data_IF_058461218669
#
_entry.id   IF_058461218669
#
_cell.length_a   1.000
_cell.length_b   1.000
_cell.length_c   1.000
_cell.angle_alpha   90.00
_cell.angle_beta   90.00
_cell.angle_gamma   90.00
#
_symmetry.space_group_name_H-M   'P 1'
#
loop_
_entity.id
_entity.type
_entity.pdbx_description
1 polymer ?
#
# COMPACT_ATOMS: atom_id res chain seq x y z
N UNK A 1 10.27 -26.84 38.52
CA UNK A 1 8.31 -26.84 38.46
C UNK A 1 7.63 -25.59 38.98
N UNK A 2 7.35 -24.47 37.96
CA UNK A 2 7.25 -22.90 38.45
C UNK A 2 6.05 -22.84 37.67
N UNK A 3 5.27 -23.01 38.24
CA UNK A 3 3.19 -22.85 37.78
C UNK A 3 3.40 -21.02 37.73
N UNK A 4 3.30 -20.59 36.51
CA UNK A 4 2.86 -19.11 36.28
C UNK A 4 1.77 -18.86 35.88
N UNK A 5 0.47 -18.94 37.01
CA UNK A 5 -0.92 -18.21 36.58
C UNK A 5 -0.76 -16.54 35.99
N UNK A 6 -0.97 -16.94 34.27
CA UNK A 6 -1.92 -15.36 34.19
C UNK A 6 -2.99 -15.50 34.13
N UNK A 7 -3.66 -13.84 34.86
CA UNK A 7 -4.73 -13.62 34.97
C UNK A 7 -5.05 -12.94 33.67
N UNK A 8 -6.59 -13.65 33.32
CA UNK A 8 -7.07 -12.76 32.37
C UNK A 8 -7.32 -11.39 32.62
N UNK A 9 -7.21 -10.52 32.05
CA UNK A 9 -8.12 -9.22 31.84
C UNK A 9 -9.50 -9.37 30.77
N UNK A 10 -10.50 -9.77 30.09
CA UNK A 10 -11.54 -9.94 29.43
C UNK A 10 -11.68 -8.54 29.20
N UNK A 11 -11.02 -7.52 28.88
CA UNK A 11 -12.41 -6.43 27.95
C UNK A 11 -11.76 -6.18 26.01
N UNK A 12 -12.87 -6.04 25.77
CA UNK A 12 -13.21 -5.79 24.56
C UNK A 12 -12.35 -4.80 23.65
N UNK A 13 -11.51 -5.49 22.68
CA UNK A 13 -12.02 -3.88 21.30
C UNK A 13 -12.31 -5.20 20.43
N UNK A 14 -13.29 -4.66 19.74
CA UNK A 14 -13.90 -5.35 18.10
C UNK A 14 -13.05 -4.78 17.30
N UNK A 15 -11.81 -5.25 16.84
CA UNK A 15 -11.50 -4.99 15.51
C UNK A 15 -12.15 -5.79 14.40
N UNK A 16 -12.29 -5.01 13.14
CA UNK A 16 -13.03 -5.86 12.03
C UNK A 16 -11.44 -6.54 11.47
N UNK A 17 -11.95 -7.69 10.82
CA UNK A 17 -10.72 -8.54 10.02
C UNK A 17 -10.35 -8.47 9.13
N UNK A 18 -10.28 -7.54 8.50
CA UNK A 18 -9.78 -6.96 7.39
C UNK A 18 -8.22 -6.63 7.59
N UNK A 19 -7.89 -6.19 8.38
CA UNK A 19 -6.56 -6.01 8.97
C UNK A 19 -5.15 -6.94 9.53
N UNK A 20 -5.97 -8.12 9.26
CA UNK A 20 -4.91 -8.72 10.35
C UNK A 20 -3.65 -9.98 9.20
N UNK A 21 -3.43 -9.62 7.81
CA UNK A 21 -3.21 -10.27 6.77
C UNK A 21 -1.79 -9.39 6.35
N UNK A 22 -1.04 -8.87 7.08
CA UNK A 22 -0.36 -7.73 6.52
C UNK A 22 1.38 -8.27 7.39
N UNK A 23 2.17 -8.07 6.02
CA UNK A 23 3.51 -8.35 6.80
C UNK A 23 4.19 -7.24 7.58
N UNK A 24 3.48 -6.82 8.92
CA UNK A 24 3.60 -5.97 9.96
C UNK A 24 4.96 -5.99 10.34
N UNK A 25 6.07 -5.50 10.15
CA UNK A 25 6.94 -5.32 10.74
C UNK A 25 7.01 -4.74 12.33
N UNK A 26 7.13 -5.33 13.69
CA UNK A 26 7.16 -4.66 14.51
C UNK A 26 8.39 -4.47 15.10
N UNK A 27 8.85 -3.25 14.91
CA UNK A 27 10.07 -2.45 15.45
C UNK A 27 10.29 -2.82 17.01
N UNK A 28 11.21 -3.27 17.46
CA UNK A 28 11.37 -3.27 18.44
C UNK A 28 12.68 -2.25 18.37
N UNK A 29 12.52 -1.36 20.15
CA UNK A 29 12.93 0.22 20.34
C UNK A 29 14.22 0.51 20.14
N UNK A 30 14.57 1.81 18.99
CA UNK A 30 15.79 1.96 19.31
C UNK A 30 15.64 3.19 17.81
N UNK A 31 15.09 4.03 18.50
CA UNK A 31 15.29 5.43 17.44
C UNK A 31 16.35 6.14 16.87
N UNK A 32 16.31 5.72 15.50
CA UNK A 32 17.69 6.82 14.94
C UNK A 32 16.79 7.86 14.10
N UNK A 33 16.95 9.06 14.20
CA UNK A 33 17.05 10.12 13.43
C UNK A 33 17.41 9.87 12.22
N UNK A 34 16.64 9.66 11.22
CA UNK A 34 17.60 9.77 9.58
C UNK A 34 17.62 11.07 9.42
N UNK A 35 19.18 11.27 9.06
CA UNK A 35 19.78 12.78 8.67
C UNK A 35 18.93 13.17 7.27
N UNK A 36 19.05 14.44 7.46
CA UNK A 36 18.20 14.93 6.13
C UNK A 36 19.03 14.84 4.79
N UNK A 37 19.15 13.99 3.64
CA UNK A 37 20.27 13.49 2.82
C UNK A 37 19.73 14.65 1.69
N UNK A 38 20.60 15.40 1.53
CA UNK A 38 21.01 16.59 0.62
C UNK A 38 20.91 15.35 -0.57
N UNK A 39 20.00 15.81 -1.73
CA UNK A 39 20.21 15.20 -2.96
C UNK A 39 20.62 13.89 -3.25
N UNK A 40 19.92 12.83 -3.16
CA UNK A 40 20.66 11.40 -3.43
C UNK A 40 20.70 11.29 -5.12
N UNK A 41 21.29 11.08 -5.88
CA UNK A 41 21.39 11.02 -7.16
C UNK A 41 20.09 10.04 -7.51
N UNK A 42 19.58 10.04 -8.66
CA UNK A 42 19.08 8.99 -9.50
C UNK A 42 20.15 8.42 -10.11
N UNK A 43 20.59 7.44 -9.26
CA UNK A 43 21.00 5.89 -9.71
C UNK A 43 20.72 5.29 -10.48
N UNK A 44 20.51 5.36 -11.80
CA UNK A 44 20.86 4.10 -12.63
C UNK A 44 21.71 2.70 -12.08
N UNK A 45 20.96 2.20 -11.44
CA UNK A 45 21.57 0.83 -10.69
C UNK A 45 21.59 -0.24 -12.14
N UNK A 46 22.77 -0.43 -12.75
CA UNK A 46 23.64 -1.64 -13.10
C UNK A 46 23.86 -2.36 -11.88
N UNK A 47 22.92 -3.49 -11.65
CA UNK A 47 23.67 -4.38 -10.99
C UNK A 47 24.75 -5.38 -11.95
N UNK A 48 25.55 -5.36 -11.48
CA UNK A 48 26.57 -6.84 -11.93
C UNK A 48 26.65 -7.83 -10.74
N UNK A 49 25.32 -8.49 -10.87
CA UNK A 49 25.17 -9.75 -10.20
C UNK A 49 24.80 -10.87 -11.34
N UNK A 50 26.14 -11.29 -11.86
CA UNK A 50 25.58 -12.68 -12.69
C UNK A 50 25.24 -13.85 -11.89
N UNK A 51 23.83 -14.01 -12.09
CA UNK A 51 23.55 -15.37 -11.69
C UNK A 51 24.19 -16.75 -12.15
N UNK A 52 24.46 -17.46 -11.72
CA UNK A 52 25.12 -19.06 -12.20
C UNK A 52 23.40 -19.47 -12.51
N UNK A 53 23.38 -19.59 -13.74
CA UNK A 53 22.70 -20.18 -14.66
C UNK A 53 23.82 -20.52 -16.15
N UNK A 54 23.73 -21.72 -15.78
CA UNK A 54 24.29 -22.61 -17.37
C UNK A 54 23.08 -21.81 -18.26
N UNK A 55 23.42 -20.86 -19.15
CA UNK A 55 23.01 -20.16 -20.19
C UNK A 55 22.35 -21.47 -21.63
N UNK A 56 21.43 -22.65 -20.77
CA UNK A 56 20.75 -23.53 -21.78
C UNK A 56 19.40 -22.86 -22.92
N UNK A 57 20.45 -22.39 -24.11
CA UNK A 57 19.34 -21.87 -25.42
C UNK A 57 18.29 -21.62 -25.21
N UNK A 58 18.23 -19.96 -26.12
CA UNK A 58 17.19 -19.42 -26.66
C UNK A 58 16.68 -18.20 -25.79
N UNK A 59 16.72 -16.87 -25.77
CA UNK A 59 16.00 -15.65 -25.21
C UNK A 59 14.36 -15.93 -25.98
N UNK A 60 13.76 -17.32 -25.43
CA UNK A 60 12.36 -17.13 -25.29
C UNK A 60 11.76 -15.99 -24.22
N UNK A 61 11.14 -15.18 -24.54
CA UNK A 61 10.26 -14.58 -23.27
C UNK A 61 9.61 -15.33 -22.30
N UNK A 62 9.95 -15.87 -21.16
CA UNK A 62 8.88 -16.94 -20.67
C UNK A 62 8.21 -16.07 -19.81
N UNK A 63 6.70 -16.80 -20.42
CA UNK A 63 5.49 -16.36 -20.31
C UNK A 63 5.08 -16.69 -18.36
N UNK A 64 4.42 -15.81 -17.61
CA UNK A 64 4.32 -16.43 -16.18
C UNK A 64 3.38 -18.33 -16.64
N UNK A 65 4.44 -19.45 -15.83
CA UNK A 65 3.34 -20.28 -15.88
C UNK A 65 2.29 -20.99 -14.35
N UNK A 66 1.09 -20.63 -14.49
CA UNK A 66 0.52 -20.84 -13.39
C UNK A 66 1.06 -22.37 -12.61
N UNK A 67 1.22 -22.29 -11.52
CA UNK A 67 1.56 -23.37 -10.46
C UNK A 67 0.49 -24.25 -10.06
N UNK A 68 -0.81 -24.20 -10.36
CA UNK A 68 -2.10 -24.79 -10.35
C UNK A 68 -2.29 -25.59 -11.49
N UNK A 69 -1.19 -25.36 -12.94
CA UNK A 69 -1.34 -26.16 -13.62
C UNK A 69 -0.11 -27.34 -13.84
N UNK A 70 0.40 -27.63 -12.40
CA UNK A 70 0.90 -28.85 -12.24
C UNK A 70 0.06 -29.67 -11.11
N UNK A 71 0.48 -30.87 -10.85
CA UNK A 71 -0.46 -32.12 -10.45
C UNK A 71 0.24 -31.94 -8.85
N UNK A 72 1.55 -31.90 -8.57
CA UNK A 72 2.17 -31.58 -7.15
C UNK A 72 2.74 -29.83 -6.98
N UNK A 73 2.10 -29.06 -6.35
CA UNK A 73 2.81 -27.95 -5.85
C UNK A 73 3.89 -28.07 -5.96
N UNK A 74 4.86 -29.26 -5.21
CA UNK A 74 6.11 -29.27 -5.05
C UNK A 74 7.39 -29.28 -6.12
N UNK A 75 6.43 -29.72 -7.40
CA UNK A 75 7.02 -29.93 -8.09
C UNK A 75 6.88 -28.61 -9.49
N UNK A 76 6.39 -27.37 -8.91
CA UNK A 76 6.62 -25.91 -9.34
C UNK A 76 7.70 -25.32 -8.26
N UNK A 77 7.60 -25.83 -7.41
CA UNK A 77 8.61 -25.08 -6.76
C UNK A 77 9.86 -25.58 -6.74
N UNK A 78 10.01 -27.32 -6.95
CA UNK A 78 11.15 -27.86 -7.84
C UNK A 78 11.56 -26.74 -9.29
N UNK A 79 10.90 -26.46 -9.66
CA UNK A 79 11.34 -25.67 -11.06
C UNK A 79 11.49 -24.38 -10.88
N UNK A 80 11.05 -23.67 -10.15
CA UNK A 80 10.68 -22.27 -9.84
C UNK A 80 11.55 -21.47 -8.49
N UNK A 81 11.93 -22.16 -7.41
CA UNK A 81 12.73 -22.45 -6.51
C UNK A 81 14.07 -22.86 -6.34
N UNK A 82 15.15 -21.85 -5.93
CA UNK A 82 16.35 -22.53 -5.38
C UNK A 82 16.17 -23.59 -4.05
N UNK A 83 16.55 -24.77 -3.55
CA UNK A 83 16.53 -25.04 -2.16
C UNK A 83 17.91 -24.65 -1.82
N UNK A 84 17.41 -24.09 -0.25
CA UNK A 84 18.67 -23.38 0.81
C UNK A 84 19.11 -24.62 1.66
N UNK A 85 20.09 -25.09 2.03
CA UNK A 85 20.62 -25.92 2.82
C UNK A 85 20.34 -24.63 4.46
N UNK A 86 19.33 -25.38 5.19
CA UNK A 86 19.25 -25.05 6.31
C UNK A 86 20.59 -24.35 7.75
N UNK A 87 21.62 -24.73 7.45
CA UNK A 87 23.02 -24.56 8.16
C UNK A 87 23.55 -22.96 7.56
N UNK A 88 22.91 -22.55 6.25
CA UNK A 88 23.56 -21.32 5.68
C UNK A 88 22.25 -20.16 6.42
N UNK A 89 21.31 -20.12 6.40
CA UNK A 89 20.66 -19.25 7.27
C UNK A 89 20.95 -19.48 9.03
N UNK A 90 20.70 -17.94 9.20
CA UNK A 90 20.82 -17.22 10.50
C UNK A 90 19.79 -16.45 10.92
N UNK A 91 18.41 -16.97 11.82
CA UNK A 91 17.50 -16.13 12.12
C UNK A 91 17.62 -15.42 13.20
N UNK A 92 17.46 -14.12 13.17
CA UNK A 92 18.35 -12.74 14.25
C UNK A 92 17.55 -12.57 15.28
N UNK A 93 16.06 -12.29 14.54
CA UNK A 93 14.52 -11.76 15.25
C UNK A 93 13.35 -11.84 14.49
N UNK A 94 12.43 -12.39 15.08
CA UNK A 94 10.94 -12.11 14.98
C UNK A 94 10.81 -10.24 14.18
N UNK A 95 10.41 -9.98 13.41
CA UNK A 95 9.60 -9.04 12.44
C UNK A 95 8.39 -8.49 12.55
N UNK A 96 7.80 -9.59 12.29
CA UNK A 96 6.29 -9.37 12.31
C UNK A 96 5.50 -11.01 12.07
N UNK A 97 4.49 -11.29 12.17
CA UNK A 97 3.26 -12.43 12.03
C UNK A 97 2.63 -12.85 10.64
N UNK A 98 2.43 -13.74 9.75
CA UNK A 98 1.55 -13.52 8.53
C UNK A 98 0.63 -15.07 8.73
N UNK A 99 -0.13 -14.90 7.83
CA UNK A 99 -0.95 -16.13 7.66
C UNK A 99 -0.32 -17.58 8.04
N UNK A 100 1.08 -17.77 7.46
CA UNK A 100 1.16 -19.15 7.75
C UNK A 100 2.15 -19.21 8.87
N UNK A 101 2.57 -18.51 9.83
CA UNK A 101 3.77 -18.21 10.61
C UNK A 101 4.54 -16.61 10.83
N UNK A 102 5.54 -17.07 11.63
CA UNK A 102 6.28 -16.09 11.67
C UNK A 102 7.35 -15.92 10.80
N UNK A 103 7.21 -13.81 10.51
CA UNK A 103 8.46 -13.67 9.63
C UNK A 103 9.42 -13.16 10.26
N UNK A 104 11.20 -13.74 10.07
CA UNK A 104 11.53 -12.99 10.72
C UNK A 104 12.98 -12.71 9.59
N UNK A 105 13.89 -11.50 10.39
CA UNK A 105 15.22 -11.40 10.05
C UNK A 105 16.27 -11.84 10.32
N UNK A 106 17.17 -12.21 9.31
CA UNK A 106 17.83 -12.88 9.63
C UNK A 106 19.44 -12.88 8.34
N UNK A 107 20.11 -13.75 8.70
CA UNK A 107 21.07 -14.02 7.31
C UNK A 107 21.76 -15.08 6.53
N UNK A 108 21.54 -15.21 5.18
CA UNK A 108 21.79 -15.59 4.27
C UNK A 108 23.29 -15.76 3.98
N UNK A 109 24.47 -17.09 4.41
CA UNK A 109 25.40 -17.56 3.82
C UNK A 109 25.59 -17.84 1.77
N UNK A 110 26.33 -17.16 1.64
CA UNK A 110 26.91 -18.06 -0.03
C UNK A 110 27.82 -19.00 0.13
N UNK A 111 27.63 -19.78 0.58
CA UNK A 111 29.24 -20.53 0.83
C UNK A 111 29.80 -20.69 -0.71
N UNK A 112 31.27 -20.95 -0.61
CA UNK A 112 31.96 -21.10 -1.92
C UNK A 112 32.13 -19.97 -2.58
N UNK A 113 31.68 -18.73 -2.21
CA UNK A 113 31.58 -17.60 -3.52
C UNK A 113 32.55 -16.37 -2.76
N UNK A 114 32.68 -16.57 -2.07
CA UNK A 114 33.74 -15.47 -0.74
C UNK A 114 32.57 -14.37 -0.80
N UNK A 115 31.43 -14.38 -1.50
CA UNK A 115 30.43 -13.22 -1.23
C UNK A 115 29.84 -12.83 0.51
N UNK A 116 30.01 -11.63 1.09
CA UNK A 116 29.54 -11.67 2.12
C UNK A 116 27.78 -11.96 2.52
N UNK A 117 27.91 -12.23 3.81
CA UNK A 117 26.65 -12.62 3.90
C UNK A 117 25.12 -11.17 3.55
N UNK A 118 24.24 -11.73 3.22
CA UNK A 118 23.12 -10.79 2.51
C UNK A 118 21.87 -10.90 3.92
N UNK A 119 21.53 -9.49 4.29
CA UNK A 119 20.37 -9.65 5.17
C UNK A 119 19.28 -10.18 4.54
N UNK A 120 18.02 -11.12 4.96
CA UNK A 120 16.93 -11.82 4.44
C UNK A 120 15.74 -11.79 5.50
N UNK A 121 14.82 -11.78 4.75
CA UNK A 121 13.54 -11.82 5.42
C UNK A 121 13.30 -13.34 5.11
N UNK A 122 12.51 -14.12 5.98
CA UNK A 122 12.73 -15.46 6.10
C UNK A 122 11.22 -15.43 7.19
N UNK A 123 10.08 -15.62 5.44
CA UNK A 123 8.84 -16.48 6.39
C UNK A 123 8.99 -17.98 6.59
N UNK A 124 8.49 -18.23 8.26
CA UNK A 124 8.31 -19.87 8.31
C UNK A 124 6.95 -20.27 8.72
N UNK A 125 7.09 -21.61 8.58
CA UNK A 125 5.24 -21.93 8.42
C UNK A 125 5.42 -22.79 10.06
N UNK A 126 4.26 -22.43 10.22
CA UNK A 126 3.80 -23.21 11.91
C UNK A 126 4.02 -24.66 12.38
N UNK A 127 4.67 -25.20 12.80
CA UNK A 127 4.56 -26.76 13.20
C UNK A 127 2.88 -27.09 13.22
N UNK A 128 3.19 -27.94 12.58
CA UNK A 128 1.47 -28.83 12.70
C UNK A 128 0.18 -28.48 11.63
N UNK A 129 1.35 -27.42 10.85
CA UNK A 129 0.13 -26.54 9.59
C UNK A 129 -0.38 -27.78 8.93
N UNK A 130 -1.81 -27.91 8.49
CA UNK A 130 -2.42 -28.62 7.16
C UNK A 130 -1.90 -28.29 6.55
N UNK A 131 -2.03 -29.93 5.37
CA UNK A 131 -1.49 -30.20 4.03
C UNK A 131 -2.08 -28.68 3.04
N UNK A 132 -3.16 -28.11 3.16
CA UNK A 132 -3.92 -26.85 2.39
C UNK A 132 -2.58 -25.33 2.66
N UNK A 133 -2.77 -25.29 4.23
CA UNK A 133 -1.76 -24.15 4.17
C UNK A 133 -0.32 -24.59 3.97
N UNK A 134 0.44 -25.39 4.26
CA UNK A 134 1.75 -25.87 3.46
C UNK A 134 1.98 -25.80 2.00
N UNK A 135 0.87 -26.02 1.26
CA UNK A 135 0.36 -26.44 0.00
C UNK A 135 0.80 -24.46 -0.46
N UNK A 136 -0.34 -23.72 0.19
CA UNK A 136 -0.64 -22.45 0.01
C UNK A 136 0.94 -21.46 -0.41
N UNK A 137 1.35 -21.71 0.94
CA UNK A 137 2.67 -21.31 1.45
C UNK A 137 3.63 -21.49 0.48
N UNK A 138 3.93 -23.07 -0.52
CA UNK A 138 4.99 -23.11 -1.70
C UNK A 138 4.02 -22.68 -2.82
N UNK A 139 3.03 -22.56 -2.53
CA UNK A 139 2.73 -21.94 -3.92
C UNK A 139 2.83 -20.51 -4.36
N UNK A 140 2.87 -19.71 -2.86
CA UNK A 140 3.46 -18.29 -3.11
C UNK A 140 5.23 -17.99 -3.70
N UNK A 141 5.80 -19.12 -3.05
CA UNK A 141 6.91 -19.55 -3.43
C UNK A 141 7.37 -19.44 -4.78
N UNK A 142 6.76 -20.70 -5.36
CA UNK A 142 6.35 -20.81 -7.22
C UNK A 142 6.10 -19.78 -7.57
N UNK A 143 5.34 -19.06 -7.71
CA UNK A 143 5.33 -17.74 -8.26
C UNK A 143 6.29 -17.18 -7.97
N UNK A 144 6.80 -16.52 -7.08
CA UNK A 144 7.69 -15.44 -6.98
C UNK A 144 8.74 -16.17 -7.26
N UNK A 145 9.51 -17.32 -7.38
CA UNK A 145 10.69 -17.97 -8.29
C UNK A 145 10.41 -17.63 -9.82
N UNK A 146 9.38 -17.62 -10.22
CA UNK A 146 9.23 -17.17 -11.86
C UNK A 146 9.94 -15.35 -11.61
N UNK A 147 9.90 -14.41 -11.22
CA UNK A 147 10.12 -13.49 -11.22
C UNK A 147 11.36 -12.66 -10.79
N UNK A 148 12.11 -11.95 -11.83
CA UNK A 148 13.70 -11.36 -11.82
C UNK A 148 13.15 -10.04 -12.51
N UNK A 149 13.02 -8.84 -10.93
CA UNK A 149 12.85 -7.38 -11.47
C UNK A 149 12.98 -6.75 -10.75
N UNK A 150 13.79 -5.47 -10.34
CA UNK A 150 14.41 -4.67 -9.58
C UNK A 150 13.25 -3.85 -8.68
N UNK A 151 11.97 -4.02 -9.10
CA UNK A 151 10.58 -3.68 -8.28
C UNK A 151 9.33 -4.29 -8.58
N UNK A 152 10.21 -5.69 -7.80
CA UNK A 152 9.46 -7.21 -7.50
C UNK A 152 10.45 -7.45 -6.56
N UNK A 153 9.58 -8.11 -5.82
CA UNK A 153 10.28 -8.69 -4.39
C UNK A 153 11.03 -9.86 -5.00
N UNK A 154 12.27 -9.63 -4.73
CA UNK A 154 13.71 -11.29 -4.89
C UNK A 154 13.22 -12.43 -4.21
N UNK A 155 13.10 -13.44 -4.40
CA UNK A 155 13.25 -15.27 -4.35
C UNK A 155 14.11 -15.57 -4.04
N UNK A 156 15.08 -15.44 -3.08
CA UNK A 156 16.25 -15.92 -2.28
C UNK A 156 16.38 -17.55 -2.29
N UNK A 157 15.58 -17.92 -1.93
CA UNK A 157 14.81 -19.66 -2.27
C UNK A 157 13.99 -20.34 -1.59
N UNK A 158 14.03 -21.44 -0.92
CA UNK A 158 13.54 -21.67 0.34
C UNK A 158 13.65 -23.02 1.01
N UNK A 159 13.54 -23.39 2.01
CA UNK A 159 13.62 -24.47 2.88
C UNK A 159 12.91 -25.42 2.59
N UNK A 160 12.92 -26.66 1.61
CA UNK A 160 11.59 -27.73 2.13
C UNK A 160 11.82 -28.71 3.02
N UNK A 161 13.63 -29.44 3.17
CA UNK A 161 14.02 -30.58 3.24
C UNK A 161 14.34 -30.62 4.73
N UNK A 162 13.94 -29.88 4.91
CA UNK A 162 14.15 -29.71 6.76
C UNK A 162 12.84 -29.02 7.34
N UNK A 163 12.14 -29.19 9.02
CA UNK A 163 11.66 -28.30 9.77
C UNK A 163 12.58 -26.89 10.28
N UNK A 164 11.98 -25.36 10.32
CA UNK A 164 10.48 -25.30 9.24
C UNK A 164 11.00 -25.29 7.94
N UNK A 165 9.58 -24.95 7.53
CA UNK A 165 9.76 -25.02 6.33
C UNK A 165 9.88 -23.29 6.02
N UNK A 166 10.92 -23.01 5.11
CA UNK A 166 10.90 -21.61 4.98
C UNK A 166 11.00 -20.87 3.63
N UNK A 167 10.70 -19.97 3.63
CA UNK A 167 10.76 -18.82 2.17
C UNK A 167 11.83 -18.05 2.22
N UNK A 168 12.30 -17.55 1.60
CA UNK A 168 13.85 -16.69 2.38
C UNK A 168 13.68 -15.42 1.03
N UNK A 169 13.55 -14.17 1.51
CA UNK A 169 13.23 -13.24 0.16
C UNK A 169 14.34 -11.91 0.72
N UNK A 170 14.69 -10.93 -0.31
CA UNK A 170 15.67 -10.50 0.22
C UNK A 170 14.96 -9.52 1.35
N UNK A 171 15.59 -8.67 2.34
CA UNK A 171 14.96 -8.03 3.52
C UNK A 171 14.65 -6.63 2.60
N UNK A 172 13.43 -6.02 3.60
CA UNK A 172 12.83 -5.27 3.27
C UNK A 172 13.10 -3.59 4.22
N UNK A 173 14.08 -2.84 4.48
CA UNK A 173 14.34 -2.91 5.53
C UNK A 173 12.73 -1.45 6.35
N UNK A 174 12.15 -0.89 5.03
CA UNK A 174 11.31 -0.14 5.80
C UNK A 174 9.59 -0.61 5.57
N UNK A 175 9.75 -2.11 5.65
CA UNK A 175 8.53 -2.68 5.62
C UNK A 175 7.54 -2.17 4.35
N UNK A 176 5.96 -2.78 4.94
CA UNK A 176 5.12 -2.04 3.95
C UNK A 176 5.17 -0.50 3.41
N UNK A 177 4.40 -0.13 2.26
CA UNK A 177 4.81 1.32 1.70
C UNK A 177 3.65 1.82 3.05
N UNK A 178 2.50 1.50 3.31
CA UNK A 178 1.67 2.22 3.66
C UNK A 178 1.71 2.40 5.14
N UNK A 179 2.13 1.67 5.75
CA UNK A 179 2.89 1.77 7.17
C UNK A 179 4.23 3.04 7.07
N UNK A 180 4.67 2.84 6.33
CA UNK A 180 6.15 3.36 5.96
C UNK A 180 5.63 4.96 6.28
N UNK A 181 4.63 5.37 4.96
CA UNK A 181 4.25 6.55 4.86
C UNK A 181 3.81 7.11 5.87
N UNK A 182 2.75 6.42 6.38
CA UNK A 182 2.21 7.11 7.72
C UNK A 182 2.97 7.26 8.59
N UNK A 183 4.52 6.58 8.93
CA UNK A 183 5.24 6.89 9.81
C UNK A 183 5.79 8.09 9.51
N UNK A 184 6.15 8.35 8.27
CA UNK A 184 7.17 9.40 7.30
C UNK A 184 5.95 10.54 7.07
N UNK A 185 4.64 10.72 7.17
CA UNK A 185 3.45 12.15 6.79
C UNK A 185 4.15 13.58 7.01
N UNK A 186 4.02 14.10 5.60
CA UNK A 186 4.75 15.09 5.08
C UNK A 186 6.78 15.30 5.16
N UNK A 187 6.96 14.26 5.19
CA UNK A 187 8.42 13.92 5.00
C UNK A 187 9.58 14.00 4.02
N UNK A 188 8.74 13.78 2.95
CA UNK A 188 9.07 13.28 1.61
C UNK A 188 8.26 14.55 0.54
N UNK A 189 9.76 14.57 -0.21
CA UNK A 189 9.18 15.58 -1.45
C UNK A 189 8.32 14.73 -2.63
N UNK A 190 7.40 16.07 -2.95
CA UNK A 190 6.50 15.15 -4.57
C UNK A 190 7.20 14.45 -4.94
N UNK A 191 8.40 14.74 -5.81
CA UNK A 191 9.82 14.20 -6.92
C UNK A 191 9.94 12.67 -6.27
N UNK A 192 9.68 12.68 -5.13
CA UNK A 192 10.21 11.41 -4.03
C UNK A 192 9.64 10.40 -4.25
N UNK A 193 7.86 10.75 -4.07
CA UNK A 193 6.75 9.62 -3.86
C UNK A 193 6.28 9.87 -5.55
N UNK A 194 6.87 10.37 -6.55
CA UNK A 194 6.74 10.14 -7.88
C UNK A 194 7.60 9.04 -8.24
N UNK A 195 8.63 8.76 -7.32
CA UNK A 195 9.83 8.14 -7.98
C UNK A 195 8.88 7.01 -7.06
N UNK A 196 8.80 6.35 -6.29
CA UNK A 196 8.17 5.52 -4.98
C UNK A 196 7.43 5.19 -6.20
N UNK A 197 6.36 5.90 -7.40
CA UNK A 197 5.04 5.69 -7.87
C UNK A 197 5.51 5.03 -9.35
N UNK A 198 6.85 5.55 -9.65
CA UNK A 198 7.71 4.96 -10.97
C UNK A 198 8.38 3.44 -10.57
N UNK A 199 8.66 3.28 -9.73
CA UNK A 199 9.48 1.45 -9.39
C UNK A 199 7.86 1.27 -9.52
N UNK A 200 6.75 1.19 -8.70
CA UNK A 200 5.35 0.49 -8.75
C UNK A 200 4.90 0.36 -9.90
N UNK A 201 5.07 1.30 -10.73
CA UNK A 201 4.92 0.87 -12.32
C UNK A 201 5.27 0.37 -12.93
N UNK A 202 6.62 0.13 -12.37
CA UNK A 202 7.88 -0.68 -13.34
C UNK A 202 7.90 -2.25 -12.95
N UNK A 203 7.51 -2.27 -12.02
CA UNK A 203 6.97 -3.82 -11.12
C UNK A 203 5.78 -4.30 -12.45
N UNK A 204 4.80 -3.61 -12.11
CA UNK A 204 3.86 -3.78 -12.78
C UNK A 204 3.46 -3.94 -14.43
N UNK A 205 4.39 -3.28 -14.53
CA UNK A 205 4.53 -3.22 -16.21
C UNK A 205 5.00 -5.04 -16.55
N UNK A 206 6.47 -5.20 -15.62
CA UNK A 206 6.85 -6.68 -16.25
C UNK A 206 6.05 -7.50 -15.57
N UNK A 207 5.22 -7.61 -14.52
CA UNK A 207 4.28 -8.34 -14.26
C UNK A 207 3.32 -8.54 -15.39
N UNK A 208 3.01 -7.52 -16.13
CA UNK A 208 1.60 -7.60 -16.88
C UNK A 208 2.59 -8.02 -18.07
N UNK A 209 3.85 -7.39 -18.14
CA UNK A 209 4.14 -8.60 -19.79
C UNK A 209 4.66 -10.17 -19.30
N UNK A 210 4.94 -10.50 -18.33
CA UNK A 210 4.50 -11.83 -18.10
C UNK A 210 3.48 -12.87 -17.89
N UNK A 211 2.56 -11.93 -18.54
CA UNK A 211 0.65 -12.55 -18.22
C UNK A 211 0.15 -12.31 -16.96
N UNK A 212 0.76 -11.70 -15.85
CA UNK A 212 0.51 -12.20 -14.20
C UNK A 212 -0.70 -11.05 -14.27
N UNK A 213 -1.29 -11.42 -13.24
CA UNK A 213 -2.18 -10.45 -13.05
C UNK A 213 -2.27 -10.69 -11.52
N UNK A 214 -1.76 -9.04 -10.68
CA UNK A 214 -1.98 -9.11 -9.25
C UNK A 214 -3.11 -9.60 -8.09
N UNK A 215 -4.22 -8.73 -8.95
CA UNK A 215 -5.58 -8.89 -8.05
C UNK A 215 -5.41 -8.04 -6.91
N UNK A 216 -4.31 -8.22 -6.13
CA UNK A 216 -4.55 -7.41 -4.70
C UNK A 216 -3.18 -6.43 -4.72
N UNK A 217 -3.29 -5.67 -5.75
CA UNK A 217 -2.46 -4.17 -5.44
C UNK A 217 -2.80 -3.21 -4.57
N UNK A 218 -1.89 -3.26 -3.94
CA UNK A 218 -2.14 -1.93 -2.69
C UNK A 218 -0.98 -1.49 -1.61
N UNK A 219 -0.76 -0.56 -1.54
CA UNK A 219 0.34 -0.01 -0.78
C UNK A 219 0.63 -0.96 0.43
N UNK A 220 -0.03 -1.44 1.09
CA UNK A 220 0.13 -2.39 2.26
C UNK A 220 0.89 -3.97 1.67
N UNK A 221 0.94 -4.09 0.04
CA UNK A 221 1.57 -5.45 -0.56
C UNK A 221 2.83 -4.80 -1.54
N UNK A 222 3.39 -3.54 -0.98
CA UNK A 222 4.37 -3.03 -1.86
C UNK A 222 5.25 -2.84 -0.23
N UNK A 223 6.92 -3.50 -0.61
CA UNK A 223 7.52 -3.31 0.70
C UNK A 223 8.37 -2.35 -0.27
N UNK A 224 9.45 -1.80 1.29
CA UNK A 224 10.04 -0.57 1.07
C UNK A 224 11.81 -0.98 1.78
N UNK A 225 12.79 -0.41 0.83
CA UNK A 225 14.30 -1.54 1.35
C UNK A 225 14.31 0.37 2.25
N UNK A 226 15.66 0.33 2.73
CA UNK A 226 16.71 1.39 2.74
C UNK A 226 16.88 2.59 1.91
N UNK A 227 17.08 1.86 0.93
CA UNK A 227 16.93 2.84 -0.66
C UNK A 227 16.09 3.79 -1.03
N UNK A 228 14.98 3.53 -0.32
CA UNK A 228 13.52 3.93 -0.62
C UNK A 228 12.83 3.07 -1.81
N UNK A 229 13.11 1.99 -2.10
CA UNK A 229 12.97 1.31 -3.26
C UNK A 229 11.66 1.03 -3.03
N UNK A 230 10.94 0.81 -3.36
CA UNK A 230 9.36 0.37 -3.98
C UNK A 230 9.59 -0.97 -4.61
N UNK A 231 9.09 -2.53 -4.31
CA UNK A 231 8.78 -3.49 -4.61
C UNK A 231 7.69 -4.17 -4.31
N UNK A 232 6.53 -4.78 -5.41
CA UNK A 232 5.89 -5.32 -5.52
C UNK A 232 6.21 -6.82 -4.56
N UNK A 233 4.92 -7.01 -3.64
CA UNK A 233 4.82 -8.43 -2.94
C UNK A 233 3.50 -9.00 -2.91
N UNK A 234 3.36 -9.98 -2.25
CA UNK A 234 2.08 -11.15 -1.72
C UNK A 234 1.26 -11.14 -3.04
N UNK A 235 2.18 -12.20 -3.09
CA UNK A 235 1.46 -13.18 -4.53
C UNK A 235 0.51 -14.25 -3.92
N UNK A 236 -0.28 -14.14 -2.88
CA UNK A 236 -1.29 -15.46 -1.98
C UNK A 236 -2.35 -14.76 -2.77
N UNK A 237 -2.44 -13.88 -3.47
CA UNK A 237 -4.40 -14.05 -3.82
C UNK A 237 -4.23 -13.96 -5.46
N UNK A 238 -3.60 -14.60 -5.98
CA UNK A 238 -3.43 -15.04 -7.77
C UNK A 238 -4.26 -16.40 -7.73
N UNK A 239 -5.10 -16.80 -6.61
CA UNK A 239 -5.92 -18.06 -6.83
C UNK A 239 -6.98 -18.41 -7.64
N UNK A 240 -6.99 -18.83 -8.32
CA UNK A 240 -8.13 -19.18 -9.11
C UNK A 240 -9.55 -18.51 -8.89
N UNK A 241 -10.86 -18.22 -9.63
CA UNK A 241 -11.83 -18.09 -9.28
C UNK A 241 -12.34 -19.19 -9.48
N UNK A 242 -13.09 -20.11 -8.80
CA UNK A 242 -13.85 -21.57 -9.17
C UNK A 242 -15.08 -20.64 -9.42
N UNK A 243 -15.57 -20.82 -10.16
CA UNK A 243 -17.17 -20.96 -10.68
C UNK A 243 -18.30 -20.44 -9.53
N UNK A 244 -19.26 -19.55 -9.74
CA UNK A 244 -19.89 -19.26 -8.68
C UNK A 244 -20.57 -20.42 -8.48
N UNK A 245 -20.88 -19.72 -7.14
CA UNK A 245 -22.28 -20.13 -5.90
C UNK A 245 -22.21 -18.55 -5.62
N UNK A 246 -23.74 -18.94 -6.24
CA UNK A 246 -24.60 -17.55 -5.74
C UNK A 246 -24.32 -16.94 -3.87
N UNK A 247 -24.39 -15.87 -3.74
CA UNK A 247 -24.80 -15.24 -3.13
C UNK A 247 -24.10 -14.76 -1.58
N UNK A 248 -22.46 -14.69 -1.71
CA UNK A 248 -21.20 -13.76 -0.82
C UNK A 248 -19.86 -14.13 -2.30
N UNK A 249 -19.72 -12.36 -1.78
CA UNK A 249 -18.20 -11.72 -2.10
C UNK A 249 -17.26 -12.48 -1.94
N UNK A 250 -17.07 -13.93 -1.88
CA UNK A 250 -16.29 -14.73 -1.37
C UNK A 250 -15.63 -15.48 -2.51
N UNK A 251 -14.27 -15.37 -2.93
CA UNK A 251 -13.47 -16.53 -3.65
C UNK A 251 -12.96 -17.21 -2.49
N UNK A 252 -12.92 -18.57 -3.22
CA UNK A 252 -12.19 -20.04 -2.04
C UNK A 252 -10.91 -19.09 -1.53
N UNK A 253 -10.27 -18.22 -2.01
CA UNK A 253 -9.08 -17.45 -1.37
C UNK A 253 -9.44 -16.18 -0.62
N UNK A 254 -10.70 -15.68 -0.10
CA UNK A 254 -10.77 -14.57 1.14
C UNK A 254 -11.58 -13.65 0.23
N UNK A 255 -11.57 -12.68 1.35
CA UNK A 255 -12.71 -11.45 0.76
C UNK A 255 -11.72 -10.78 -0.23
N UNK A 256 -12.91 -9.89 -1.34
CA UNK A 256 -12.06 -9.16 -2.66
C UNK A 256 -11.40 -8.01 -1.72
N UNK A 257 -10.64 -7.33 -2.11
CA UNK A 257 -9.94 -5.58 -1.13
C UNK A 257 -10.95 -4.54 -1.76
N UNK A 258 -12.33 -4.90 -2.15
CA UNK A 258 -13.22 -3.77 -2.78
C UNK A 258 -12.76 -2.40 -2.85
N UNK A 259 -11.84 -1.64 -1.88
CA UNK A 259 -11.67 -0.37 -2.08
C UNK A 259 -10.55 -0.45 -3.21
N UNK A 260 -9.90 -1.19 -4.08
CA UNK A 260 -8.56 -0.92 -4.33
C UNK A 260 -8.86 -1.75 -5.69
N UNK A 261 -10.40 -2.51 -5.69
CA UNK A 261 -10.61 -3.70 -6.72
C UNK A 261 -11.38 -2.90 -8.10
N UNK A 262 -11.50 -3.06 -8.98
CA UNK A 262 -12.23 -2.32 -9.80
C UNK A 262 -13.56 -2.70 -10.89
N UNK A 263 -14.56 -1.97 -10.72
CA UNK A 263 -15.82 -2.32 -10.71
C UNK A 263 -16.09 -3.26 -11.43
N UNK A 264 -15.77 -3.90 -12.95
CA UNK A 264 -15.70 -5.13 -13.94
C UNK A 264 -15.33 -6.15 -12.44
N UNK A 265 -14.29 -6.39 -11.54
CA UNK A 265 -13.71 -7.55 -11.31
C UNK A 265 -14.48 -7.72 -10.06
N UNK A 266 -14.91 -6.40 -9.35
CA UNK A 266 -15.98 -6.28 -8.25
C UNK A 266 -17.77 -7.58 -9.51
N UNK A 267 -17.73 -6.58 -9.57
CA UNK A 267 -19.38 -7.27 -10.43
C UNK A 267 -19.31 -8.83 -11.12
N UNK A 268 -18.22 -8.53 -12.14
CA UNK A 268 -18.34 -9.73 -12.97
C UNK A 268 -17.20 -10.71 -12.63
N UNK A 269 -16.38 -10.75 -11.55
CA UNK A 269 -14.93 -11.21 -11.50
C UNK A 269 -14.15 -10.90 -12.33
N UNK A 270 -13.77 -9.91 -13.15
CA UNK A 270 -13.23 -9.98 -14.22
C UNK A 270 -11.92 -9.23 -14.05
N UNK A 271 -10.78 -10.14 -13.97
CA UNK A 271 -9.56 -9.69 -13.29
C UNK A 271 -8.76 -9.86 -14.65
N UNK A 272 -8.28 -8.36 -14.74
CA UNK A 272 -7.00 -8.24 -16.33
C UNK A 272 -5.70 -7.20 -15.87
N UNK A 273 -4.80 -7.18 -16.34
CA UNK A 273 -3.62 -5.83 -15.96
C UNK A 273 -4.99 -4.51 -16.03
N UNK A 274 -5.81 -4.69 -16.53
CA UNK A 274 -6.49 -3.66 -16.77
C UNK A 274 -6.80 -2.91 -15.18
N UNK A 275 -7.58 -4.04 -14.49
CA UNK A 275 -7.95 -3.73 -13.35
C UNK A 275 -6.82 -4.01 -12.55
N UNK A 276 -5.97 -4.11 -12.46
CA UNK A 276 -4.55 -3.97 -12.19
C UNK A 276 -4.25 -2.28 -12.18
N UNK A 277 -4.60 -1.33 -13.33
CA UNK A 277 -4.48 -0.41 -13.89
C UNK A 277 -5.24 0.29 -12.86
N UNK A 278 -5.88 0.07 -12.20
CA UNK A 278 -7.25 0.76 -11.45
C UNK A 278 -6.68 0.82 -10.18
N UNK A 279 -6.30 -0.60 -9.47
CA UNK A 279 -5.87 -0.64 -8.46
C UNK A 279 -4.25 -0.04 -7.85
N UNK A 280 -3.62 0.27 -9.19
CA UNK A 280 -2.59 1.25 -9.13
C UNK A 280 -2.90 2.27 -8.99
N UNK A 281 -3.92 3.19 -9.59
CA UNK A 281 -4.58 4.13 -8.92
C UNK A 281 -5.09 4.90 -8.37
N UNK A 282 -5.23 3.36 -7.20
CA UNK A 282 -5.91 3.73 -5.93
C UNK A 282 -4.34 3.72 -5.06
N UNK A 283 -3.28 2.62 -5.58
CA UNK A 283 -2.32 3.31 -4.99
C UNK A 283 -1.38 4.18 -5.22
N UNK A 284 -1.42 5.29 -6.06
CA UNK A 284 -1.15 6.85 -6.33
C UNK A 284 -1.66 7.30 -5.55
N UNK A 285 -3.29 6.93 -5.01
CA UNK A 285 -3.85 8.04 -4.16
C UNK A 285 -3.45 8.06 -2.86
N UNK A 286 -2.79 6.58 -2.17
CA UNK A 286 -2.28 6.36 -0.96
C UNK A 286 -1.30 6.71 -0.81
N UNK A 287 -0.47 6.83 -1.98
CA UNK A 287 0.95 7.92 -1.98
C UNK A 287 1.26 8.99 -1.55
N UNK A 288 0.24 9.66 -2.47
CA UNK A 288 0.23 11.14 -2.43
C UNK A 288 -0.77 10.97 -1.12
N UNK A 289 -1.29 10.71 -0.67
CA UNK A 289 -1.90 10.58 0.68
C UNK A 289 -1.11 10.42 2.26
N UNK A 290 -0.42 9.95 2.07
CA UNK A 290 0.48 9.58 3.07
C UNK A 290 0.33 7.88 3.74
N UNK A 291 -0.37 7.18 3.12
CA UNK A 291 -1.06 6.24 3.38
C UNK A 291 -2.46 6.27 4.19
N UNK A 292 -3.29 7.74 3.96
CA UNK A 292 -4.68 7.48 3.74
C UNK A 292 -5.35 6.43 3.45
N UNK A 293 -6.45 5.85 4.40
CA UNK A 293 -7.08 5.18 3.83
C UNK A 293 -8.31 5.16 2.55
N UNK A 294 -8.38 4.47 1.68
CA UNK A 294 -9.10 5.18 0.32
C UNK A 294 -10.88 4.78 0.81
N UNK A 295 -11.35 5.69 0.72
CA UNK A 295 -12.85 5.78 0.84
C UNK A 295 -13.40 6.02 2.39
N UNK A 296 -12.05 5.91 3.33
CA UNK A 296 -12.27 6.59 4.31
C UNK A 296 -12.75 5.52 5.38
N UNK A 297 -14.29 6.02 5.66
CA UNK A 297 -14.84 4.93 6.91
C UNK A 297 -16.28 4.95 5.90
N UNK A 298 -16.21 5.12 4.63
CA UNK A 298 -17.59 4.45 4.07
C UNK A 298 -17.54 3.15 3.74
N UNK A 299 -18.53 2.61 3.92
CA UNK A 299 -19.02 1.19 3.99
C UNK A 299 -18.32 0.56 2.63
N UNK A 300 -18.28 -0.93 2.76
CA UNK A 300 -17.89 -1.84 1.30
C UNK A 300 -19.21 -1.43 0.14
N UNK A 301 -20.43 -1.32 0.53
CA UNK A 301 -21.45 -1.05 -0.04
C UNK A 301 -21.80 0.60 -0.61
N UNK A 302 -21.39 1.53 -0.14
CA UNK A 302 -21.51 2.76 0.01
C UNK A 302 -20.42 3.12 -1.55
N UNK A 303 -19.19 2.38 -0.93
CA UNK A 303 -17.84 2.67 -2.09
C UNK A 303 -18.52 2.08 -3.32
N UNK A 304 -19.09 0.90 -3.64
CA UNK A 304 -19.64 -0.02 -4.74
C UNK A 304 -20.17 1.35 -5.59
N UNK A 305 -21.26 1.50 -5.14
CA UNK A 305 -22.49 2.52 -5.09
C UNK A 305 -22.15 3.80 -6.11
N UNK A 306 -21.19 4.41 -5.34
CA UNK A 306 -20.47 5.55 -5.42
C UNK A 306 -19.88 5.29 -6.54
N UNK A 307 -18.73 4.68 -6.77
CA UNK A 307 -17.53 4.36 -7.61
C UNK A 307 -18.99 3.91 -9.27
N UNK A 308 -20.44 2.97 -8.96
CA UNK A 308 -20.66 2.87 -10.35
C UNK A 308 -21.59 4.21 -10.63
N UNK A 309 -21.78 5.17 -9.73
CA UNK A 309 -22.06 6.77 -10.11
C UNK A 309 -21.70 7.56 -10.96
N UNK A 310 -20.18 7.16 -10.50
CA UNK A 310 -19.03 7.88 -11.32
C UNK A 310 -18.07 8.63 -10.42
N UNK A 311 -18.10 8.49 -8.69
CA UNK A 311 -17.60 9.49 -7.92
C UNK A 311 -16.71 8.81 -8.13
N UNK A 312 -15.06 9.40 -7.94
CA UNK A 312 -13.76 9.32 -7.63
C UNK A 312 -13.21 9.58 -6.64
N UNK A 313 -12.59 9.39 -6.36
CA UNK A 313 -11.72 9.76 -4.83
C UNK A 313 -11.03 11.53 -5.91
N UNK A 314 -11.39 12.64 -4.38
CA UNK A 314 -11.01 13.67 -4.57
C UNK A 314 -9.00 13.82 -4.45
N UNK A 315 -8.36 14.84 -4.88
CA UNK A 315 -6.91 15.01 -4.92
C UNK A 315 -6.61 15.19 -3.93
N UNK A 316 -5.48 14.47 -3.43
CA UNK A 316 -4.93 14.25 -2.20
C UNK A 316 -4.67 15.41 -1.93
N UNK A 317 -3.96 16.12 -0.80
CA UNK A 317 -3.49 17.79 -0.41
C UNK A 317 -2.40 18.06 -1.12
N UNK A 318 -1.75 19.25 -2.08
CA UNK A 318 -0.65 19.39 -2.46
C UNK A 318 0.16 18.35 -3.28
N UNK A 319 -1.02 17.37 -4.13
CA UNK A 319 -1.12 16.31 -5.34
C UNK A 319 -0.92 17.32 -6.54
N UNK A 320 0.05 17.05 -7.12
CA UNK A 320 0.13 17.63 -8.81
C UNK A 320 -0.88 17.23 -9.22
N UNK A 321 -1.53 18.15 -10.42
CA UNK A 321 -2.79 18.00 -11.10
C UNK A 321 -2.41 16.99 -12.28
N UNK A 322 -0.97 17.03 -12.53
CA UNK A 322 -0.74 15.80 -13.55
C UNK A 322 -0.75 14.28 -13.15
N UNK A 323 -0.30 14.20 -12.07
CA UNK A 323 -0.46 12.79 -10.80
C UNK A 323 -1.77 12.63 -10.41
N UNK A 324 -2.94 13.60 -10.27
CA UNK A 324 -4.11 13.45 -10.09
C UNK A 324 -4.53 12.89 -11.38
N UNK A 325 -4.87 13.38 -12.47
CA UNK A 325 -5.03 13.41 -14.09
C UNK A 325 -4.53 11.79 -14.14
N UNK A 326 -3.36 11.13 -13.92
CA UNK A 326 -2.99 10.08 -14.03
C UNK A 326 -3.90 9.25 -13.15
N UNK A 327 -4.05 9.50 -11.94
CA UNK A 327 -5.24 8.63 -11.20
C UNK A 327 -6.51 8.60 -11.61
N UNK A 328 -7.25 9.83 -12.40
CA UNK A 328 -8.65 9.47 -13.13
C UNK A 328 -8.91 8.90 -14.27
N UNK A 329 -7.48 8.68 -15.36
CA UNK A 329 -7.39 7.79 -16.00
C UNK A 329 -7.12 6.63 -15.65
N UNK A 330 -6.75 6.28 -14.76
CA UNK A 330 -6.02 5.03 -14.13
C UNK A 330 -7.72 4.27 -13.81
N UNK A 331 -8.95 5.23 -13.58
CA UNK A 331 -10.42 5.29 -13.12
C UNK A 331 -11.32 5.51 -13.52
N UNK A 332 -11.20 5.32 -15.35
CA UNK A 332 -11.75 5.08 -16.43
C UNK A 332 -13.11 4.05 -15.93
N UNK A 333 -14.14 4.30 -16.37
CA UNK A 333 -15.13 3.28 -15.64
C UNK A 333 -14.81 2.00 -17.24
N UNK A 334 -14.79 2.93 -18.55
CA UNK A 334 -14.65 1.46 -19.56
C UNK A 334 -12.91 1.19 -19.48
N UNK A 335 -13.03 -0.27 -18.54
CA UNK A 335 -11.28 -0.13 -18.52
C UNK A 335 -10.25 -0.63 -20.37
N UNK A 336 -10.98 -0.19 -21.71
CA UNK A 336 -10.09 -0.14 -22.63
C UNK A 336 -9.56 1.24 -23.06
N UNK A 337 -10.21 1.92 -22.08
CA UNK A 337 -9.74 3.73 -21.90
C UNK A 337 -8.69 3.73 -20.87
N UNK A 338 -8.21 2.30 -19.82
CA UNK A 338 -7.52 3.35 -18.91
C UNK A 338 -5.64 2.82 -19.62
N UNK A 339 -4.82 3.56 -19.15
CA UNK A 339 -3.51 3.23 -20.03
C UNK A 339 -2.63 2.18 -19.15
N UNK A 340 -1.99 1.87 -20.06
CA UNK A 340 -0.85 0.25 -19.98
C UNK A 340 -0.13 0.74 -19.38
N UNK A 341 0.25 -0.26 -18.56
CA UNK A 341 1.17 0.22 -17.51
C UNK A 341 2.57 0.45 -18.06
N UNK A 342 3.29 0.26 -19.27
CA UNK A 342 4.23 0.82 -20.32
C UNK A 342 3.43 2.02 -20.32
N UNK A 343 2.50 3.01 -20.52
CA UNK A 343 2.48 4.45 -20.92
C UNK A 343 2.24 4.93 -19.98
N UNK A 344 1.71 4.30 -18.28
CA UNK A 344 2.02 5.12 -16.84
C UNK A 344 3.61 5.49 -16.69
N UNK A 345 4.36 4.14 -17.04
CA UNK A 345 5.77 4.21 -16.87
C UNK A 345 5.90 5.42 -17.28
N UNK A 346 6.08 5.72 -18.80
CA UNK A 346 6.59 6.88 -19.67
C UNK A 346 5.79 7.92 -19.02
N UNK A 347 4.45 8.22 -18.37
CA UNK A 347 4.03 9.63 -18.24
C UNK A 347 5.17 9.78 -16.54
N UNK A 348 5.16 8.69 -15.81
CA UNK A 348 6.10 9.07 -14.58
C UNK A 348 7.60 9.44 -14.79
N UNK A 349 8.07 8.70 -15.76
CA UNK A 349 9.47 9.39 -16.35
C UNK A 349 9.67 10.25 -16.82
N UNK A 350 8.24 11.19 -17.48
CA UNK A 350 8.33 12.29 -17.87
C UNK A 350 8.58 13.26 -16.88
N UNK A 351 7.61 13.04 -15.45
CA UNK A 351 7.66 13.85 -14.32
C UNK A 351 8.39 14.00 -13.88
N UNK A 352 9.19 13.03 -13.91
CA UNK A 352 10.61 13.15 -12.80
C UNK A 352 11.20 13.72 -13.35
N UNK A 353 11.82 13.73 -14.91
CA UNK A 353 12.70 14.07 -15.47
C UNK A 353 12.63 15.86 -15.90
N UNK A 354 11.46 15.99 -15.55
CA UNK A 354 10.58 17.60 -15.43
C UNK A 354 10.03 18.22 -14.61
N UNK A 355 10.78 18.09 -13.43
CA UNK A 355 9.96 18.37 -12.15
C UNK A 355 9.04 19.90 -12.11
N UNK A 356 9.05 20.87 -12.93
CA UNK A 356 8.46 21.69 -13.39
C UNK A 356 7.23 21.61 -13.17
N UNK A 357 6.83 20.63 -13.98
CA UNK A 357 5.10 19.71 -14.60
C UNK A 357 4.67 19.63 -12.97
N UNK A 358 5.52 19.29 -12.36
CA UNK A 358 4.45 18.71 -10.94
C UNK A 358 4.24 20.05 -10.15
N UNK A 359 4.71 20.85 -10.38
CA UNK A 359 4.56 22.62 -9.81
C UNK A 359 3.07 22.93 -9.28
N UNK A 360 2.10 22.83 -10.61
CA UNK A 360 0.87 22.81 -10.78
C UNK A 360 0.12 21.57 -10.05
N UNK A 361 -0.87 22.00 -8.63
CA UNK A 361 -1.38 21.44 -7.93
C UNK A 361 -3.03 21.45 -8.30
N UNK A 362 -3.51 20.40 -7.93
CA UNK A 362 -4.90 19.68 -8.47
C UNK A 362 -5.29 20.31 -7.96
N UNK A 363 -7.07 21.25 -8.67
CA UNK A 363 -7.90 22.03 -7.52
C UNK A 363 -9.16 20.58 -7.78
N UNK A 364 -9.70 20.31 -6.71
CA UNK A 364 -10.66 19.79 -6.42
C UNK A 364 -11.94 20.71 -6.80
N UNK A 365 -11.53 20.81 -8.01
CA UNK A 365 -13.70 21.16 -9.03
C UNK A 365 -14.88 21.01 -8.31
N UNK A 366 -14.89 19.83 -7.85
CA UNK A 366 -16.02 19.26 -6.95
C UNK A 366 -16.36 19.43 -5.55
N UNK A 367 -15.49 20.19 -4.83
CA UNK A 367 -15.75 20.91 -3.44
C UNK A 367 -16.13 22.37 -3.08
N UNK A 368 -17.44 22.23 -4.48
CA UNK A 368 -18.21 23.34 -4.20
C UNK A 368 -19.07 22.90 -2.82
N UNK A 369 -18.48 24.04 -1.64
CA UNK A 369 -18.84 23.78 -0.20
C UNK A 369 -20.85 23.43 0.15
N UNK A 370 -21.35 23.62 -1.03
CA UNK A 370 -22.44 23.98 -0.98
C UNK A 370 -23.05 22.71 -2.25
N UNK A 371 -22.47 21.81 -2.68
CA UNK A 371 -23.19 20.83 -3.60
C UNK A 371 -23.95 20.19 -1.93
N UNK A 372 -25.36 19.56 -2.69
CA UNK A 372 -25.74 18.76 -1.88
C UNK A 372 -25.23 17.69 -1.30
N UNK A 373 -23.98 17.04 -2.05
CA UNK A 373 -23.04 15.75 -1.23
C UNK A 373 -21.65 15.73 -0.53
N UNK A 374 -22.09 17.57 -0.70
CA UNK A 374 -20.62 17.76 0.22
C UNK A 374 -20.52 17.31 1.74
N UNK A 375 -19.83 17.32 2.49
CA UNK A 375 -20.16 17.03 3.82
C UNK A 375 -20.45 18.13 4.59
N UNK A 376 -21.50 18.28 5.32
CA UNK A 376 -21.94 19.60 6.37
C UNK A 376 -21.18 19.71 7.41
N UNK A 377 -20.13 20.89 7.27
CA UNK A 377 -19.38 20.97 8.50
C UNK A 377 -20.32 21.84 9.52
N UNK A 378 -21.79 22.25 9.22
CA UNK A 378 -22.26 22.96 10.25
C UNK A 378 -22.95 21.95 11.25
N UNK A 379 -22.74 20.74 10.96
CA UNK A 379 -23.55 19.75 11.78
C UNK A 379 -23.03 19.45 12.94
N UNK A 380 -20.98 19.87 13.09
CA UNK A 380 -20.60 19.42 14.17
C UNK A 380 -21.13 20.89 15.12
N UNK A 381 -21.28 20.27 16.64
CA UNK A 381 -21.25 20.88 17.68
C UNK A 381 -19.90 21.49 18.34
N UNK A 382 -19.26 20.82 18.53
CA UNK A 382 -17.86 20.53 19.02
C UNK A 382 -16.89 20.65 18.53
N UNK A 383 -15.67 21.40 19.41
CA UNK A 383 -14.39 21.41 18.39
C UNK A 383 -13.76 19.97 18.26
N UNK A 384 -13.91 19.21 19.31
CA UNK A 384 -13.56 17.60 19.49
C UNK A 384 -14.00 16.98 18.49
N UNK A 385 -15.32 17.19 17.93
CA UNK A 385 -16.35 16.48 17.12
C UNK A 385 -15.71 16.69 15.54
N UNK A 386 -15.54 18.16 15.13
CA UNK A 386 -14.85 18.43 14.11
C UNK A 386 -13.61 18.10 14.02
N UNK A 387 -12.62 18.75 14.72
CA UNK A 387 -11.14 17.24 15.09
C UNK A 387 -10.90 16.31 14.33
N UNK A 388 -11.81 15.19 15.22
CA UNK A 388 -11.91 13.81 14.91
C UNK A 388 -12.38 13.73 13.84
N UNK A 389 -13.15 14.15 13.13
CA UNK A 389 -13.75 14.14 11.48
C UNK A 389 -12.77 13.70 10.32
N UNK A 390 -11.92 15.29 10.57
CA UNK A 390 -10.67 15.80 10.13
C UNK A 390 -8.86 15.04 10.31
N UNK A 391 -9.48 13.94 11.20
CA UNK A 391 -8.17 13.40 11.95
C UNK A 391 -7.20 14.27 12.69
N UNK A 392 -7.45 14.86 13.53
CA UNK A 392 -6.32 15.93 13.66
C UNK A 392 -6.71 16.20 15.12
N UNK A 393 -7.95 15.38 15.66
CA UNK A 393 -7.80 15.18 17.15
C UNK A 393 -6.77 15.50 18.30
N UNK A 394 -5.88 15.28 17.44
CA UNK A 394 -4.38 15.76 18.55
C UNK A 394 -4.11 16.70 18.76
N UNK A 395 -4.78 17.67 18.28
CA UNK A 395 -4.71 19.55 18.37
C UNK A 395 -6.26 19.96 19.10
N UNK A 396 -6.60 18.92 19.83
CA UNK A 396 -7.63 19.11 20.68
C UNK A 396 -7.34 20.36 21.86
N UNK A 397 -6.36 19.48 22.86
CA UNK A 397 -5.55 20.38 23.79
C UNK A 397 -5.32 21.63 23.50
N UNK A 398 -4.86 21.70 22.12
CA UNK A 398 -4.17 23.10 21.72
C UNK A 398 -4.98 24.08 21.13
N UNK A 399 -6.13 24.11 20.92
CA UNK A 399 -6.95 24.77 20.05
C UNK A 399 -7.95 24.99 21.68
N UNK A 400 -7.83 24.40 22.46
CA UNK A 400 -8.68 24.88 23.68
C UNK A 400 -7.63 25.84 24.48
N UNK A 401 -6.86 25.08 24.58
CA UNK A 401 -5.84 26.40 25.19
C UNK A 401 -5.69 27.88 24.90
N UNK A 402 -5.79 27.70 23.01
CA UNK A 402 -5.72 28.68 22.28
C UNK A 402 -6.94 29.44 22.31
N UNK A 403 -8.25 29.36 22.60
CA UNK A 403 -9.30 29.82 22.97
C UNK A 403 -10.14 29.30 21.54
N UNK A 404 -9.75 28.64 21.09
CA UNK A 404 -10.78 28.11 19.93
C UNK A 404 -11.61 26.99 20.59
N UNK A 405 -12.69 26.72 21.06
CA UNK A 405 -13.51 25.79 22.00
C UNK A 405 -14.50 26.15 21.12
N UNK A 406 -15.23 26.95 20.42
CA UNK A 406 -16.23 27.33 19.53
C UNK A 406 -15.91 26.97 17.84
N UNK A 407 -17.43 26.17 17.49
CA UNK A 407 -17.37 26.50 16.20
C UNK A 407 -16.91 27.54 15.33
N UNK A 408 -17.62 28.72 15.52
CA UNK A 408 -17.81 29.72 14.92
C UNK A 408 -15.96 30.27 15.54
N UNK A 409 -15.44 30.44 17.01
CA UNK A 409 -14.31 30.85 16.74
C UNK A 409 -13.35 30.05 15.86
N UNK A 410 -13.49 28.55 15.72
CA UNK A 410 -13.27 28.07 14.34
C UNK A 410 -12.84 28.37 12.98
N UNK A 411 -14.18 28.96 12.83
CA UNK A 411 -14.48 29.51 11.40
C UNK A 411 -13.57 31.00 11.12
N UNK A 412 -12.99 31.76 12.11
CA UNK A 412 -12.30 32.87 12.04
C UNK A 412 -10.66 32.43 12.25
N UNK A 413 -10.27 31.18 12.06
CA UNK A 413 -9.19 30.64 12.49
C UNK A 413 -8.12 30.86 10.77
N UNK A 414 -7.07 31.77 10.81
CA UNK A 414 -5.94 32.13 10.03
C UNK A 414 -4.90 30.74 10.60
N UNK A 415 -3.69 31.05 9.37
CA UNK A 415 -2.76 30.24 8.82
C UNK A 415 -2.05 30.41 10.05
N UNK A 416 -1.60 31.72 10.69
CA UNK A 416 -0.94 32.45 11.58
C UNK A 416 -1.10 31.85 13.23
N UNK A 417 -2.53 31.69 13.47
CA UNK A 417 -2.92 31.22 14.14
C UNK A 417 -2.63 29.28 14.78
N UNK A 418 -2.52 28.93 13.66
CA UNK A 418 -2.33 27.08 13.52
C UNK A 418 -0.94 27.28 13.65
N UNK A 419 -0.74 28.21 13.37
CA UNK A 419 1.44 28.04 13.60
C UNK A 419 1.97 28.27 15.36
N UNK A 420 0.97 29.24 15.57
CA UNK A 420 1.04 29.75 17.03
C UNK A 420 0.25 28.66 18.12
N UNK A 421 -0.78 27.88 17.62
CA UNK A 421 -1.47 26.79 18.62
C UNK A 421 -0.52 25.24 18.31
N UNK A 422 0.95 25.58 17.65
CA UNK A 422 1.69 24.23 17.40
C UNK A 422 1.78 23.47 16.05
N UNK A 423 0.82 23.91 15.45
CA UNK A 423 0.23 22.92 14.31
C UNK A 423 1.66 22.97 13.08
N UNK A 424 2.38 22.59 13.68
CA UNK A 424 3.97 23.04 12.54
C UNK A 424 3.69 22.27 11.32
N UNK A 425 3.21 21.13 11.02
CA UNK A 425 3.04 20.22 9.69
C UNK A 425 2.14 20.83 8.61
N UNK A 426 2.94 21.25 7.36
CA UNK A 426 2.21 21.99 6.38
C UNK A 426 0.99 21.11 6.03
N UNK A 427 1.01 19.97 6.16
CA UNK A 427 -0.22 19.04 5.85
C UNK A 427 -1.20 19.10 6.77
N UNK A 428 -1.09 19.46 8.16
CA UNK A 428 -2.04 19.14 8.67
C UNK A 428 -2.41 20.84 9.11
N UNK A 429 -1.48 22.14 8.59
CA UNK A 429 -2.09 22.97 8.64
C UNK A 429 -2.95 23.37 7.73
N UNK A 430 -2.52 22.88 6.38
CA UNK A 430 -3.94 23.46 5.39
C UNK A 430 -5.17 22.12 5.50
N UNK A 431 -4.74 20.63 5.97
CA UNK A 431 -6.00 19.94 6.27
C UNK A 431 -7.23 20.64 7.39
N UNK A 432 -6.58 21.16 8.02
CA UNK A 432 -7.21 22.35 8.94
C UNK A 432 -8.09 23.58 8.24
N UNK A 433 -7.22 24.41 7.93
CA UNK A 433 -7.59 25.52 6.87
C UNK A 433 -8.83 25.12 6.06
N UNK A 434 -8.76 24.13 5.22
CA UNK A 434 -9.51 23.52 3.65
C UNK A 434 -10.95 23.54 4.70
N UNK A 435 -10.98 22.50 5.91
CA UNK A 435 -11.91 21.96 6.88
C UNK A 435 -13.06 23.73 7.17
N UNK A 436 -12.04 24.51 7.49
CA UNK A 436 -12.22 26.46 8.44
C UNK A 436 -13.01 26.83 6.73
N UNK A 437 -12.39 26.32 5.30
CA UNK A 437 -12.50 27.43 4.53
C UNK A 437 -14.14 26.67 3.97
N UNK A 438 -14.72 25.12 4.15
CA UNK A 438 -15.48 24.86 3.82
C UNK A 438 -16.96 25.24 4.42
N UNK A 439 -16.21 25.57 6.03
CA UNK A 439 -17.39 25.48 7.31
C UNK A 439 -17.36 27.10 6.96
N UNK A 440 -16.76 27.88 6.59
CA UNK A 440 -17.33 29.45 6.33
C UNK A 440 -18.20 29.57 5.42
N UNK A 441 -17.75 28.91 3.86
CA UNK A 441 -18.42 29.01 2.99
C UNK A 441 -20.19 28.44 3.24
N UNK A 442 -20.22 27.30 4.17
CA UNK A 442 -21.63 26.71 4.59
C UNK A 442 -22.23 27.66 5.57
N UNK A 443 -21.63 28.29 6.28
CA UNK A 443 -22.29 29.03 7.43
C UNK A 443 -22.73 30.61 6.88
N UNK A 444 -21.87 30.92 5.89
CA UNK A 444 -22.51 32.01 5.20
C UNK A 444 -23.75 31.72 4.41
N UNK A 445 -23.62 31.06 3.55
CA UNK A 445 -24.86 30.29 2.67
C UNK A 445 -26.29 30.43 3.81
N UNK A 446 -26.18 29.33 4.91
CA UNK A 446 -26.96 29.41 6.02
C UNK A 446 -27.65 30.54 6.73
N UNK A 447 -26.59 31.81 6.67
CA UNK A 447 -27.65 32.97 6.98
C UNK A 447 -27.99 34.03 6.04
N UNK A 448 -27.69 33.41 4.67
CA UNK A 448 -28.17 34.60 3.82
C UNK A 448 -29.28 33.92 2.93
N UNK A 449 -29.78 32.77 3.43
CA UNK A 449 -31.36 32.24 3.36
C UNK A 449 -32.57 32.31 4.07
N UNK A 450 -31.22 32.95 5.23
CA UNK A 450 -32.18 33.65 6.89
C UNK A 450 -32.88 35.27 6.80
N UNK A 451 -32.77 35.64 5.52
CA UNK A 451 -33.08 37.30 5.46
C UNK A 451 -34.42 37.60 4.52
N UNK A 452 -34.38 36.54 3.88
CA UNK A 452 -35.97 35.99 2.93
C UNK A 452 -37.41 35.87 3.58
N UNK A 453 -37.98 36.44 5.17
CA UNK A 453 -39.26 35.71 5.68
C UNK A 453 -39.80 37.04 5.84
#
# INVERSE_FOLDING_TARGET
>A
MVILYIKRSDDCNKKQPSDCDTLEYRNGEGKKLVPALEHPPIVQTARLTTPLFTHCGMAASRAYVDPHTYEDPNQAVREFAREIDASHITIEAIIGGGEFGDVCRGKLKSPGTGRPEVTVAIKTLKPGSHDKARMDFLTEASIMGQFDHPNVIFLQGVVTKSNPVMIVTEYMENGSLDTFLRANDGKFQVIQLVGMLRGIAAGMQYLSEMNYVHRDLAARNVLVNANLICKIADFGLSREIESATEGAYTTRGGKIPVRWTAPEAIAFRKFTSASDVWSFGIVCWEVMSYGERPYWNWSNQDVIKSIEKGYRLPAPMDCPEAVHQLMLDCWQKDRSHRPQFNSIVKTLDKLVRCPESLRKIAQNRHQNPLDPNAPDMTQFKTVEEWLCSIKMSRYLESFQRGGFDTMDAVSRLTLKDLTALGVVLVGHQKKIMNSVQTLRAQMNATMSDGFLV
#
